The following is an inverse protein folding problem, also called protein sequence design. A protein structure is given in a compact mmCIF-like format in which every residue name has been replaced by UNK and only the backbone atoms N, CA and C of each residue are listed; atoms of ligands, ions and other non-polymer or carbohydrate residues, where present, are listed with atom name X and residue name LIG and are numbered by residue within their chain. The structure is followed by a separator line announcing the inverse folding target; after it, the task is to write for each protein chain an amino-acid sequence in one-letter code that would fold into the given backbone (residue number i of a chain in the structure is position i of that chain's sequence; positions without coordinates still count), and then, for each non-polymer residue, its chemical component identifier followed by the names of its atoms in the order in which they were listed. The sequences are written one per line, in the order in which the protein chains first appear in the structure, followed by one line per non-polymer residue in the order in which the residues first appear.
data_IF_919891067465
#
_entry.id   IF_919891067465
#
_cell.length_a   1.000
_cell.length_b   1.000
_cell.length_c   1.000
_cell.angle_alpha   90.00
_cell.angle_beta   90.00
_cell.angle_gamma   90.00
#
_symmetry.space_group_name_H-M   'P 1'
#
loop_
_entity.id
_entity.type
_entity.pdbx_description
1 polymer ?
#
# COMPACT_ATOMS: atom_id res chain seq x y z
N UNK A 1 -1.66 17.85 9.02
CA UNK A 1 -1.46 17.89 7.64
C UNK A 1 -2.65 18.29 6.81
N UNK A 2 -3.77 17.52 6.40
CA UNK A 2 -4.79 18.06 5.81
C UNK A 2 -5.64 19.43 5.82
N UNK A 3 -5.73 19.98 7.38
CA UNK A 3 -6.42 21.65 7.42
C UNK A 3 -5.25 22.10 7.02
N UNK A 4 -3.60 21.96 6.90
CA UNK A 4 -2.81 22.57 6.27
C UNK A 4 -2.24 22.43 5.12
N UNK A 5 -3.38 22.12 4.17
CA UNK A 5 -3.03 21.87 2.55
C UNK A 5 -2.04 20.72 1.76
N UNK A 6 -1.57 19.69 2.86
CA UNK A 6 -0.75 18.95 2.67
C UNK A 6 -0.81 17.45 2.06
N UNK A 7 -2.00 16.93 1.95
CA UNK A 7 -3.25 16.20 1.88
C UNK A 7 -3.76 15.66 0.92
N UNK A 8 -3.79 15.22 -0.75
CA UNK A 8 -4.60 15.08 -1.31
C UNK A 8 -4.29 16.28 -2.30
N UNK A 9 -2.49 16.54 -2.63
CA UNK A 9 -2.22 17.99 -3.59
C UNK A 9 -2.26 17.20 -5.09
N UNK A 10 -2.55 16.49 -5.58
CA UNK A 10 -3.34 15.88 -6.21
C UNK A 10 -4.41 16.04 -6.94
N UNK A 11 -5.20 15.39 -5.73
CA UNK A 11 -6.33 14.50 -6.18
C UNK A 11 -7.45 16.26 -6.40
N UNK A 12 -8.89 15.96 -7.55
CA UNK A 12 -9.36 16.69 -8.15
C UNK A 12 -9.91 17.34 -6.64
N UNK A 13 -10.16 19.00 -6.86
CA UNK A 13 -10.82 19.58 -5.94
C UNK A 13 -11.94 19.92 -5.84
N UNK A 14 -12.85 19.15 -6.42
CA UNK A 14 -13.95 18.72 -6.74
C UNK A 14 -14.30 17.65 -5.40
N UNK A 15 -13.40 16.83 -5.08
CA UNK A 15 -13.70 16.29 -4.13
C UNK A 15 -12.83 16.86 -2.44
N UNK A 16 -12.27 18.00 -2.64
CA UNK A 16 -11.51 18.72 -1.26
C UNK A 16 -10.04 17.88 -1.74
N UNK A 17 -9.49 18.02 -2.60
CA UNK A 17 -8.24 18.21 -2.92
C UNK A 17 -7.51 19.22 -3.37
N UNK A 18 -6.25 19.66 -3.92
CA UNK A 18 -5.90 20.54 -4.58
C UNK A 18 -5.88 20.78 -6.17
N UNK A 19 -5.70 20.00 -6.83
CA UNK A 19 -6.06 19.46 -8.02
C UNK A 19 -4.75 19.79 -8.93
N UNK A 20 -3.57 19.42 -8.21
CA UNK A 20 -2.13 19.74 -8.57
C UNK A 20 -1.66 19.03 -9.20
N UNK A 21 -0.57 19.21 -10.23
CA UNK A 21 0.41 18.24 -10.97
C UNK A 21 0.99 17.24 -9.44
N UNK A 22 1.16 15.89 -10.15
CA UNK A 22 1.89 15.19 -10.02
C UNK A 22 3.39 15.13 -9.32
N UNK A 23 3.54 16.11 -9.45
CA UNK A 23 5.24 16.51 -9.06
C UNK A 23 5.22 17.15 -7.62
N UNK A 24 4.20 18.03 -7.34
CA UNK A 24 3.74 18.35 -5.92
C UNK A 24 3.75 17.67 -4.86
N UNK A 25 3.31 15.92 -4.91
CA UNK A 25 3.21 14.99 -3.82
C UNK A 25 4.69 14.66 -3.76
N UNK A 26 5.78 14.57 -5.08
CA UNK A 26 6.81 14.34 -5.20
C UNK A 26 7.69 15.49 -4.37
N UNK A 27 7.61 16.56 -4.10
CA UNK A 27 8.05 17.83 -3.80
C UNK A 27 7.84 17.70 -2.03
N UNK A 28 6.58 17.53 -1.78
CA UNK A 28 6.34 17.58 -0.77
C UNK A 28 7.12 16.44 0.33
N UNK A 29 7.13 14.95 -0.37
CA UNK A 29 7.29 13.72 0.14
C UNK A 29 8.75 14.42 0.22
N UNK A 30 9.87 14.81 -0.61
CA UNK A 30 11.24 14.84 -0.53
C UNK A 30 11.52 16.18 0.73
N UNK A 31 10.68 17.36 0.77
CA UNK A 31 10.61 17.96 2.05
C UNK A 31 10.05 17.32 3.31
N UNK A 32 9.17 16.53 3.21
CA UNK A 32 9.12 16.21 4.43
C UNK A 32 9.94 15.47 5.09
N UNK A 33 10.64 14.51 4.38
CA UNK A 33 11.93 13.77 4.62
C UNK A 33 13.32 14.81 4.96
N UNK A 34 13.12 15.47 4.25
CA UNK A 34 14.32 16.73 4.50
C UNK A 34 14.37 17.19 5.92
N UNK A 35 13.18 17.68 6.00
CA UNK A 35 12.82 18.01 7.20
C UNK A 35 12.72 16.90 8.95
N UNK A 36 12.78 15.73 8.49
CA UNK A 36 12.77 14.75 9.14
C UNK A 36 11.32 14.51 9.65
N UNK A 37 10.09 15.17 9.12
CA UNK A 37 8.77 15.19 9.11
C UNK A 37 7.98 13.79 9.15
N UNK A 38 7.27 13.54 9.44
CA UNK A 38 6.12 12.14 9.45
C UNK A 38 6.07 12.28 7.85
N UNK A 39 5.74 10.89 7.06
CA UNK A 39 5.06 10.84 5.61
C UNK A 39 3.39 11.10 6.09
N UNK A 40 3.09 12.15 4.54
CA UNK A 40 1.42 12.02 4.67
C UNK A 40 0.76 10.25 4.84
N UNK A 41 -0.45 10.29 5.29
CA UNK A 41 -1.16 9.26 5.57
C UNK A 41 -1.24 8.56 4.06
N UNK A 42 -1.02 7.11 4.16
CA UNK A 42 -0.71 6.32 2.94
C UNK A 42 -2.37 6.32 2.28
N UNK A 43 -3.49 7.07 1.99
CA UNK A 43 -4.46 6.92 2.00
C UNK A 43 -5.26 6.70 0.25
N UNK A 44 -3.96 7.04 -0.94
CA UNK A 44 -4.38 7.24 -2.27
C UNK A 44 -4.68 5.94 -3.00
N UNK A 45 -4.33 4.87 -2.22
CA UNK A 45 -5.23 3.89 -3.22
C UNK A 45 -6.86 3.67 -3.15
N UNK A 46 -7.15 3.83 -1.67
CA UNK A 46 -8.70 3.67 -1.53
C UNK A 46 -9.07 4.77 -1.89
N UNK A 47 -8.53 6.20 -1.87
CA UNK A 47 -9.22 7.51 -2.70
C UNK A 47 -9.41 7.28 -3.78
N UNK A 48 -8.51 6.94 -4.65
CA UNK A 48 -8.23 6.47 -6.20
C UNK A 48 -9.67 5.56 -6.63
N UNK A 49 -9.32 4.18 -5.74
CA UNK A 49 -10.88 3.28 -5.88
C UNK A 49 -12.16 4.39 -6.16
N UNK A 50 -12.51 4.54 -4.77
CA UNK A 50 -14.04 5.61 -4.51
C UNK A 50 -14.00 6.66 -6.10
N UNK A 51 -12.99 7.20 -5.96
CA UNK A 51 -12.83 8.54 -6.94
C UNK A 51 -13.50 7.74 -8.53
N UNK A 52 -12.49 6.62 -8.88
CA UNK A 52 -12.59 6.41 -10.29
C UNK A 52 -13.65 5.47 -10.32
N UNK A 53 -14.09 4.38 -9.31
CA UNK A 53 -15.23 3.28 -9.48
C UNK A 53 -16.52 3.54 -8.69
N UNK A 54 -16.32 4.55 -7.96
CA UNK A 54 -17.63 5.03 -7.17
C UNK A 54 -18.88 5.51 -7.65
N UNK A 55 -20.05 5.28 -7.77
CA UNK A 55 -21.14 6.27 -8.03
C UNK A 55 -20.77 7.59 -7.40
N UNK A 56 -21.94 8.39 -7.31
CA UNK A 56 -21.54 9.50 -6.70
C UNK A 56 -21.91 9.94 -5.23
N UNK A 57 -23.13 9.29 -4.91
CA UNK A 57 -23.32 8.60 -3.85
C UNK A 57 -21.85 7.97 -2.90
N UNK A 58 -21.17 7.33 -3.18
CA UNK A 58 -19.86 6.51 -2.93
C UNK A 58 -18.52 8.18 -2.50
N UNK A 59 -18.58 8.65 -3.58
CA UNK A 59 -17.76 10.05 -3.53
C UNK A 59 -18.01 11.11 -2.67
N UNK A 60 -19.24 11.44 -2.37
CA UNK A 60 -19.75 12.45 -1.73
C UNK A 60 -19.59 11.43 0.11
N UNK A 61 -20.19 10.08 0.15
CA UNK A 61 -19.76 9.82 1.58
C UNK A 61 -18.79 9.51 1.97
N UNK A 62 -17.75 8.80 1.12
CA UNK A 62 -16.77 8.63 1.83
C UNK A 62 -15.49 9.75 1.46
N UNK A 63 -14.88 10.23 -0.13
CA UNK A 63 -14.11 11.12 0.22
C UNK A 63 -13.84 12.29 1.14
N UNK A 64 -14.63 13.00 1.39
CA UNK A 64 -14.12 13.95 2.37
C UNK A 64 -13.78 12.95 3.76
N UNK A 65 -13.95 12.01 3.97
CA UNK A 65 -13.55 11.51 5.63
C UNK A 65 -12.27 11.19 5.37
N UNK A 66 -11.92 10.33 4.12
CA UNK A 66 -10.60 9.93 3.78
C UNK A 66 -9.81 10.63 3.53
N UNK A 67 -9.98 12.02 2.72
CA UNK A 67 -8.86 13.09 2.40
C UNK A 67 -8.67 13.67 3.93
N UNK A 68 -9.45 14.00 4.80
CA UNK A 68 -9.28 14.64 6.42
C UNK A 68 -8.73 13.84 6.76
N UNK A 69 -8.36 12.35 6.94
CA UNK A 69 -8.03 11.25 7.35
C UNK A 69 -8.99 10.73 9.18
N UNK A 70 -9.73 11.64 9.02
CA UNK A 70 -11.26 11.23 9.76
C UNK A 70 -12.03 10.41 9.88
N UNK A 71 -11.47 9.52 8.71
CA UNK A 71 -12.65 8.28 8.71
C UNK A 71 -10.92 7.27 8.07
N UNK A 72 -10.59 6.27 9.21
CA UNK A 72 -9.56 5.48 8.71
C UNK A 72 -10.44 4.13 7.74
N UNK A 73 -9.44 3.45 6.83
CA UNK A 73 -10.14 2.88 5.92
C UNK A 73 -8.44 1.25 6.02
N UNK A 74 -9.05 0.19 5.69
CA UNK A 74 -8.26 -1.14 5.70
C UNK A 74 -8.50 -2.03 4.13
N UNK A 75 -7.77 -2.46 3.70
CA UNK A 75 -7.62 -2.85 2.45
C UNK A 75 -7.61 -4.89 3.08
N UNK A 76 -9.09 -5.54 2.68
CA UNK A 76 -9.53 -6.44 3.05
C UNK A 76 -8.95 -7.60 1.50
N UNK A 77 -7.75 -7.88 1.50
CA UNK A 77 -7.57 -8.51 -0.24
C UNK A 77 -7.14 -10.40 0.27
N UNK A 78 -5.92 -10.39 0.81
CA UNK A 78 -5.38 -11.23 0.90
C UNK A 78 -6.31 -12.25 2.17
N UNK A 79 -5.90 -13.73 2.16
CA UNK A 79 -6.46 -14.49 2.71
C UNK A 79 -5.38 -15.58 3.43
N UNK A 80 -5.74 -16.53 4.45
CA UNK A 80 -4.47 -17.12 4.66
C UNK A 80 -3.98 -18.36 3.54
N UNK A 81 -4.76 -19.09 2.69
CA UNK A 81 -4.83 -19.47 1.48
C UNK A 81 -4.61 -19.33 -0.04
N UNK A 82 -5.04 -17.20 -0.09
CA UNK A 82 -4.76 -16.70 -1.19
C UNK A 82 -4.04 -15.31 -0.84
N UNK A 83 -2.43 -15.55 -1.45
CA UNK A 83 -1.50 -13.92 -1.32
C UNK A 83 -1.42 -13.46 -2.62
N UNK A 84 -0.25 -14.51 -2.86
CA UNK A 84 -0.07 -14.08 -5.01
C UNK A 84 -0.50 -14.70 -5.94
N UNK A 85 -1.94 -15.59 -5.42
CA UNK A 85 -2.93 -15.67 -6.62
C UNK A 85 -3.80 -15.54 -5.82
N UNK A 86 -4.26 -14.05 -6.15
CA UNK A 86 -5.17 -13.51 -5.34
C UNK A 86 -6.56 -13.68 -5.66
N UNK A 87 -6.57 -14.14 -7.17
CA UNK A 87 -8.09 -14.74 -7.72
C UNK A 87 -8.21 -15.51 -6.95
N UNK A 88 -8.06 -16.52 -6.59
CA UNK A 88 -8.02 -17.83 -6.07
C UNK A 88 -8.65 -17.69 -4.47
N UNK A 89 -9.38 -16.50 -4.35
CA UNK A 89 -9.93 -15.88 -3.12
C UNK A 89 -11.06 -16.43 -2.44
N UNK A 90 -11.21 -16.86 -1.68
CA UNK A 90 -12.78 -17.73 -1.18
C UNK A 90 -13.99 -17.04 -0.41
N UNK A 91 -13.50 -16.10 0.57
CA UNK A 91 -14.42 -14.66 0.70
C UNK A 91 -15.56 -14.44 -0.09
N UNK A 92 -17.01 -14.76 0.43
CA UNK A 92 -17.90 -14.70 -0.78
C UNK A 92 -18.83 -13.99 -0.17
N UNK A 93 -19.33 -13.24 -0.44
CA UNK A 93 -20.26 -12.21 -0.23
C UNK A 93 -21.64 -12.55 -1.51
N UNK A 94 -22.63 -13.57 -0.92
CA UNK A 94 -24.08 -13.82 -1.30
C UNK A 94 -24.94 -12.81 -1.62
N UNK A 95 -25.66 -12.56 -2.51
CA UNK A 95 -26.31 -11.41 -2.35
C UNK A 95 -28.06 -12.01 -1.70
N UNK A 96 -28.48 -11.47 -1.46
CA UNK A 96 -29.90 -11.69 -0.58
C UNK A 96 -30.81 -10.37 -0.93
N UNK A 97 -32.05 -10.63 -1.46
CA UNK A 97 -32.82 -10.11 -2.17
C UNK A 97 -33.75 -9.19 -1.33
N UNK A 98 -34.44 -8.43 -1.09
CA UNK A 98 -35.35 -7.79 -0.05
C UNK A 98 -36.24 -8.72 0.15
N UNK A 99 -36.67 -8.77 1.23
CA UNK A 99 -38.36 -9.54 1.56
C UNK A 99 -38.82 -8.43 2.60
N UNK A 100 -40.30 -8.23 2.57
CA UNK A 100 -40.79 -7.99 3.79
C UNK A 100 -40.43 -6.60 4.08
N UNK A 101 -40.08 -5.52 3.25
CA UNK A 101 -39.49 -4.31 3.74
C UNK A 101 -38.17 -4.02 4.07
N UNK A 102 -37.33 -5.25 4.15
CA UNK A 102 -35.83 -5.20 4.41
C UNK A 102 -35.15 -4.82 2.81
N UNK A 103 -34.22 -4.13 2.79
CA UNK A 103 -33.11 -3.31 1.54
C UNK A 103 -32.32 -5.35 1.44
N UNK A 104 -32.05 -4.95 0.04
CA UNK A 104 -31.42 -6.52 -0.12
C UNK A 104 -29.84 -5.83 0.12
N UNK A 105 -29.06 -7.40 0.76
CA UNK A 105 -27.98 -6.64 1.15
C UNK A 105 -26.79 -8.06 0.58
N UNK A 106 -25.63 -8.06 0.78
CA UNK A 106 -24.52 -9.07 0.59
C UNK A 106 -24.76 -9.56 2.03
N UNK A 107 -24.81 -10.83 1.95
CA UNK A 107 -24.15 -11.92 3.28
C UNK A 107 -22.96 -11.89 3.21
N UNK A 108 -21.90 -12.06 3.74
CA UNK A 108 -20.31 -12.21 3.74
C UNK A 108 -19.81 -13.10 4.65
N UNK A 109 -19.33 -14.04 4.03
CA UNK A 109 -18.30 -14.73 4.84
C UNK A 109 -17.10 -15.39 4.15
N UNK A 110 -16.32 -15.51 5.39
CA UNK A 110 -15.17 -15.59 5.00
C UNK A 110 -13.78 -15.01 5.89
N UNK A 111 -12.64 -14.79 5.35
CA UNK A 111 -11.47 -14.40 6.41
C UNK A 111 -10.14 -14.04 5.80
N UNK A 112 -9.73 -12.42 5.86
CA UNK A 112 -8.88 -11.95 5.58
C UNK A 112 -8.01 -11.93 6.66
N UNK A 113 -6.79 -11.91 5.97
CA UNK A 113 -5.25 -11.54 6.87
C UNK A 113 -4.25 -10.47 6.36
N UNK A 114 -3.68 -10.59 7.24
CA UNK A 114 -2.25 -9.21 7.14
C UNK A 114 -3.10 -7.59 6.67
N UNK A 115 -4.41 -7.50 6.88
CA UNK A 115 -5.27 -6.40 6.75
C UNK A 115 -4.63 -5.17 7.71
N UNK A 116 -3.16 -4.63 7.30
CA UNK A 116 -3.38 -3.32 8.02
C UNK A 116 -3.92 -2.52 8.64
N UNK A 117 -4.01 -2.50 9.41
CA UNK A 117 -4.82 -0.93 10.57
C UNK A 117 -6.45 -1.51 11.45
N UNK A 118 -6.55 -2.76 10.30
CA UNK A 118 -7.98 -3.02 10.41
C UNK A 118 -8.63 -2.70 11.72
N UNK A 119 -8.05 -3.15 13.04
CA UNK A 119 -8.59 -2.89 14.68
C UNK A 119 -8.81 -1.18 14.44
N UNK A 120 -8.24 -0.42 13.88
CA UNK A 120 -8.00 1.14 14.32
C UNK A 120 -9.03 1.63 13.29
N UNK A 121 -9.47 0.73 11.93
CA UNK A 121 -10.34 1.64 10.76
C UNK A 121 -11.95 1.62 11.27
N UNK A 122 -12.52 2.44 10.45
CA UNK A 122 -13.95 2.41 10.34
C UNK A 122 -14.84 1.52 9.16
N UNK A 123 -14.17 1.13 8.16
CA UNK A 123 -14.36 0.73 6.27
C UNK A 123 -12.98 -0.22 6.11
N UNK A 124 -13.31 -1.15 5.44
CA UNK A 124 -12.56 -2.33 4.87
C UNK A 124 -13.05 -2.45 3.69
N UNK A 125 -11.84 -1.88 2.44
CA UNK A 125 -12.64 -2.41 1.40
C UNK A 125 -12.33 -3.67 0.82
N UNK A 126 -13.18 -4.18 0.52
CA UNK A 126 -13.43 -6.03 0.40
C UNK A 126 -13.39 -6.32 -0.68
N UNK A 127 -12.49 -7.56 -1.10
CA UNK A 127 -12.32 -7.59 -2.23
C UNK A 127 -13.03 -9.51 -1.86
N UNK A 128 -14.03 -9.91 -2.10
CA UNK A 128 -15.12 -10.70 -2.37
C UNK A 128 -15.69 -11.35 -3.33
N UNK A 129 -15.97 -12.93 -3.64
CA UNK A 129 -16.64 -13.57 -4.53
C UNK A 129 -18.18 -13.47 -4.81
N UNK A 130 -18.63 -12.78 -5.58
CA UNK A 130 -20.16 -12.32 -5.37
C UNK A 130 -20.58 -13.68 -6.88
N UNK A 131 -19.77 -13.46 -8.25
CA UNK A 131 -20.30 -14.16 -9.11
C UNK A 131 -19.82 -15.73 -8.87
N UNK A 132 -20.21 -16.77 -8.37
CA UNK A 132 -19.05 -17.93 -8.02
C UNK A 132 -19.23 -18.74 -9.50
N UNK A 133 -20.22 -18.30 -10.32
CA UNK A 133 -19.94 -19.40 -11.45
C UNK A 133 -19.38 -18.43 -12.73
N UNK A 134 -18.88 -17.40 -12.16
CA UNK A 134 -17.66 -17.06 -13.76
C UNK A 134 -16.64 -17.66 -13.40
N UNK A 135 -15.44 -17.13 -14.43
CA UNK A 135 -14.21 -17.36 -14.51
C UNK A 135 -13.51 -16.63 -13.30
N UNK A 136 -12.74 -16.99 -12.68
CA UNK A 136 -11.89 -16.36 -11.69
C UNK A 136 -11.68 -14.49 -11.56
N UNK A 137 -11.36 -13.90 -12.50
CA UNK A 137 -11.19 -12.90 -12.53
C UNK A 137 -12.51 -12.21 -12.54
N UNK A 138 -13.85 -12.47 -13.02
CA UNK A 138 -15.21 -12.12 -13.34
C UNK A 138 -15.91 -12.35 -11.99
N UNK A 139 -15.28 -13.35 -11.30
CA UNK A 139 -16.37 -13.55 -9.90
C UNK A 139 -15.63 -12.89 -8.95
N UNK A 140 -15.04 -11.30 -9.04
CA UNK A 140 -14.88 -11.12 -7.96
C UNK A 140 -15.65 -9.71 -7.58
N UNK A 141 -15.80 -9.22 -6.66
CA UNK A 141 -16.61 -7.71 -6.03
C UNK A 141 -15.75 -7.24 -5.62
N UNK A 142 -15.70 -5.97 -5.77
CA UNK A 142 -15.25 -4.75 -4.50
C UNK A 142 -16.30 -4.06 -3.53
N UNK A 143 -16.14 -3.96 -2.51
CA UNK A 143 -17.68 -4.13 -1.61
C UNK A 143 -16.83 -2.87 -0.62
N UNK A 144 -17.39 -1.59 -0.23
CA UNK A 144 -16.70 -0.88 0.81
C UNK A 144 -17.86 -1.16 2.26
N UNK A 145 -16.96 -2.13 2.98
CA UNK A 145 -17.76 -2.86 4.28
C UNK A 145 -17.28 -2.01 5.55
N UNK A 146 -18.32 -1.42 6.39
CA UNK A 146 -18.09 -0.85 7.72
C UNK A 146 -17.93 -1.99 8.53
N UNK A 147 -16.47 -1.66 9.31
CA UNK A 147 -16.14 -2.74 9.91
C UNK A 147 -17.14 -2.93 11.55
N UNK A 148 -18.03 -1.89 11.87
CA UNK A 148 -18.85 -2.09 12.92
C UNK A 148 -20.14 -3.03 12.20
N UNK A 149 -20.22 -3.38 10.68
CA UNK A 149 -21.16 -4.74 10.24
C UNK A 149 -21.12 -5.82 11.42
N UNK A 150 -22.71 -6.04 12.32
CA UNK A 150 -22.50 -7.18 13.33
C UNK A 150 -22.30 -8.81 12.09
N UNK A 151 -21.48 -9.41 12.78
CA UNK A 151 -20.27 -10.59 12.05
C UNK A 151 -19.07 -10.28 11.88
N UNK A 152 -18.71 -9.38 12.06
CA UNK A 152 -17.49 -8.78 11.85
C UNK A 152 -17.03 -9.14 13.39
N UNK A 153 -15.30 -10.28 13.13
CA UNK A 153 -14.14 -9.85 14.05
C UNK A 153 -13.04 -9.22 13.62
N UNK A 154 -12.50 -8.78 14.06
CA UNK A 154 -11.03 -8.04 14.15
C UNK A 154 -9.97 -8.52 15.19
N UNK A 155 -9.06 -9.25 14.32
CA UNK A 155 -8.27 -9.85 15.16
C UNK A 155 -6.66 -9.68 15.21
N UNK A 156 -6.06 -8.34 16.35
CA UNK A 156 -4.55 -7.72 16.42
C UNK A 156 -3.64 -9.21 16.10
N UNK A 157 -2.49 -9.07 14.74
CA UNK A 157 -1.61 -10.09 14.55
C UNK A 157 -0.46 -9.03 15.14
N UNK A 158 0.30 -9.87 16.52
CA UNK A 158 1.31 -9.98 16.99
C UNK A 158 3.00 -9.74 15.75
N UNK A 159 3.43 -9.11 15.34
CA UNK A 159 4.50 -9.15 14.39
C UNK A 159 5.52 -10.01 14.98
N UNK A 160 6.86 -10.75 13.95
CA UNK A 160 7.98 -11.18 14.91
C UNK A 160 8.41 -9.85 15.53
N UNK A 161 8.57 -8.67 15.26
CA UNK A 161 9.15 -7.55 15.52
C UNK A 161 8.26 -7.06 17.39
N UNK A 162 7.21 -7.79 17.19
CA UNK A 162 5.90 -6.94 18.26
C UNK A 162 5.22 -5.89 17.92
N UNK A 163 5.31 -5.56 17.02
CA UNK A 163 4.24 -4.09 16.46
C UNK A 163 2.69 -4.73 16.10
N UNK A 164 2.07 -4.12 16.14
CA UNK A 164 0.67 -4.81 16.41
C UNK A 164 -0.48 -3.91 15.27
N UNK A 165 0.39 -3.91 14.04
CA UNK A 165 0.01 -2.72 12.54
C UNK A 165 -1.02 -4.11 11.89
N UNK A 166 -1.26 -5.24 11.92
CA UNK A 166 -1.63 -6.03 11.02
C UNK A 166 -3.05 -6.91 12.23
N UNK A 167 -4.03 -7.62 11.38
CA UNK A 167 -5.03 -7.93 11.75
C UNK A 167 -5.20 -9.06 10.70
N UNK A 168 -6.28 -10.31 11.57
CA UNK A 168 -7.29 -11.01 10.84
C UNK A 168 -8.66 -10.20 11.00
N UNK A 169 -9.69 -10.29 9.81
CA UNK A 169 -10.93 -9.91 10.09
C UNK A 169 -11.44 -11.40 9.24
N UNK A 170 -12.53 -11.36 10.33
CA UNK A 170 -13.74 -12.41 10.27
C UNK A 170 -14.98 -12.18 9.78
N UNK A 171 -15.57 -12.79 9.11
CA UNK A 171 -16.84 -12.37 8.69
C UNK A 171 -17.50 -13.60 8.90
N UNK A 172 -18.65 -13.58 9.76
CA UNK A 172 -19.52 -14.61 9.44
C UNK A 172 -21.31 -14.01 9.68
N UNK A 173 -21.50 -14.57 8.58
CA UNK A 173 -23.01 -13.83 8.15
C UNK A 173 -23.16 -12.70 8.06
N UNK A 174 -22.51 -11.52 7.72
CA UNK A 174 -22.23 -10.24 7.91
C UNK A 174 -23.38 -9.73 6.90
N UNK A 175 -23.50 -9.10 6.93
CA UNK A 175 -24.85 -8.21 5.83
C UNK A 175 -24.54 -6.94 5.56
N UNK A 176 -24.79 -6.45 4.19
CA UNK A 176 -24.13 -5.40 3.85
C UNK A 176 -25.00 -4.41 2.82
N UNK A 177 -25.57 -3.80 2.87
CA UNK A 177 -26.02 -3.60 1.85
C UNK A 177 -25.73 -3.31 0.46
N UNK A 178 -26.53 -3.60 -0.95
CA UNK A 178 -25.90 -3.80 -1.75
C UNK A 178 -25.08 -2.62 -2.76
N UNK A 179 -25.98 -1.69 -2.44
CA UNK A 179 -25.24 -0.47 -3.16
C UNK A 179 -23.88 -0.12 -2.66
N UNK A 180 -23.31 -0.94 -1.27
CA UNK A 180 -21.90 -0.75 -0.74
C UNK A 180 -21.17 -1.42 -1.85
N UNK A 181 -21.00 -2.07 -3.12
CA UNK A 181 -20.40 -2.43 -4.34
C UNK A 181 -20.24 -1.54 -4.86
N UNK A 182 -18.55 -1.27 -4.81
CA UNK A 182 -17.66 -0.30 -6.01
C UNK A 182 -17.72 -0.93 -6.96
N UNK A 183 -18.20 0.09 -7.76
CA UNK A 183 -18.29 -0.70 -9.55
C UNK A 183 -19.40 -1.56 -10.00
N UNK A 184 -19.58 -2.33 -10.62
CA UNK A 184 -20.55 -3.40 -10.85
C UNK A 184 -19.89 -4.82 -10.07
N UNK A 185 -21.04 -5.58 -9.94
CA UNK A 185 -20.75 -6.83 -9.60
C UNK A 185 -19.75 -7.69 -10.27
N UNK A 186 -18.60 -8.22 -10.50
CA UNK A 186 -17.50 -8.97 -10.97
C UNK A 186 -16.69 -7.78 -11.44
N UNK A 187 -16.55 -6.69 -11.32
CA UNK A 187 -15.47 -5.83 -11.38
C UNK A 187 -14.29 -5.99 -10.57
N UNK A 188 -14.39 -6.45 -9.45
CA UNK A 188 -13.58 -6.63 -8.66
C UNK A 188 -12.38 -6.86 -8.56
N UNK A 189 -11.69 -7.86 -9.78
CA UNK A 189 -10.56 -7.74 -10.42
C UNK A 189 -9.96 -6.63 -10.83
N UNK A 190 -10.90 -6.05 -12.17
CA UNK A 190 -10.17 -5.04 -13.05
C UNK A 190 -9.99 -3.57 -11.47
N UNK A 191 -10.61 -3.72 -10.51
CA UNK A 191 -10.67 -2.74 -9.80
C UNK A 191 -9.15 -2.72 -9.14
N UNK A 192 -8.74 -4.19 -8.31
CA UNK A 192 -7.94 -4.46 -7.75
C UNK A 192 -6.58 -4.02 -8.09
N UNK A 193 -6.31 -4.60 -10.04
CA UNK A 193 -5.32 -4.39 -10.86
C UNK A 193 -4.87 -2.96 -10.86
N UNK A 194 -6.21 -2.42 -11.28
CA UNK A 194 -5.74 -0.79 -11.33
C UNK A 194 -5.38 -0.21 -10.20
N UNK A 195 -5.65 -0.49 -9.31
CA UNK A 195 -5.73 0.26 -7.36
C UNK A 195 -4.07 -0.34 -7.46
N UNK A 196 -3.63 -1.56 -7.58
CA UNK A 196 -2.34 -1.91 -7.21
C UNK A 196 -1.33 -1.31 -8.04
N UNK A 197 -2.18 -0.88 -9.21
CA UNK A 197 -0.83 0.20 -10.22
C UNK A 197 -0.54 1.35 -9.44
N UNK A 198 -1.36 2.06 -8.48
CA UNK A 198 -1.14 3.54 -7.90
C UNK A 198 -0.72 3.13 -6.59
N UNK A 199 -0.37 2.05 -6.16
CA UNK A 199 -0.02 1.43 -4.86
C UNK A 199 1.60 1.39 -5.08
N UNK A 200 1.83 1.38 -6.73
CA UNK A 200 3.78 1.42 -6.76
C UNK A 200 4.55 1.83 -6.96
N UNK A 201 3.67 3.28 -7.08
CA UNK A 201 4.62 4.49 -7.39
C UNK A 201 6.08 4.93 -6.20
N UNK A 202 6.99 4.74 -6.32
CA UNK A 202 8.12 4.98 -5.17
C UNK A 202 8.26 6.74 -4.78
N UNK A 203 7.68 7.69 -5.80
CA UNK A 203 7.25 9.41 -5.79
C UNK A 203 6.27 9.08 -5.12
N UNK A 204 5.30 8.78 -5.31
CA UNK A 204 3.96 8.76 -4.35
C UNK A 204 4.05 8.42 -3.49
N UNK A 205 4.47 7.60 -2.63
CA UNK A 205 4.99 6.90 -1.12
C UNK A 205 6.12 7.83 -0.39
N UNK A 206 6.58 8.63 -0.87
CA UNK A 206 7.55 8.96 -0.35
C UNK A 206 8.92 8.23 0.03
N UNK A 207 9.24 7.12 -0.37
CA UNK A 207 10.16 6.12 0.20
C UNK A 207 11.13 6.55 -0.42
N UNK A 208 11.98 7.30 -1.34
CA UNK A 208 12.90 7.72 -1.67
C UNK A 208 14.00 9.00 -0.62
N UNK A 209 12.62 9.87 -0.03
CA UNK A 209 12.69 10.45 0.73
C UNK A 209 13.30 9.74 2.25
N UNK A 210 12.48 9.10 2.79
CA UNK A 210 12.76 8.39 3.48
C UNK A 210 14.09 7.69 4.03
N UNK A 211 14.32 6.83 2.79
CA UNK A 211 15.71 6.20 3.14
C UNK A 211 16.95 6.80 2.65
N UNK A 212 17.09 7.77 1.68
CA UNK A 212 17.53 9.36 1.78
C UNK A 212 17.90 9.91 3.48
N UNK A 213 16.76 10.20 4.26
CA UNK A 213 16.90 10.29 5.52
C UNK A 213 17.68 9.36 6.57
N UNK A 214 17.42 8.77 6.28
CA UNK A 214 18.03 7.19 6.84
C UNK A 214 19.26 7.26 6.48
N UNK A 215 19.85 7.15 5.28
CA UNK A 215 21.12 7.34 4.80
C UNK A 215 22.36 8.64 5.60
N UNK A 216 21.32 9.69 5.32
CA UNK A 216 22.43 11.21 5.87
C UNK A 216 22.09 10.53 7.50
N UNK A 217 21.58 10.16 7.79
CA UNK A 217 21.59 10.21 9.75
C UNK A 217 22.92 9.18 9.65
N UNK A 218 23.05 8.25 9.20
CA UNK A 218 23.75 6.92 9.19
C UNK A 218 25.33 7.80 9.12
N UNK A 219 25.21 8.87 7.50
CA UNK A 219 26.57 8.69 7.13
C UNK A 219 27.36 10.00 8.28
N UNK A 220 26.12 10.81 8.83
CA UNK A 220 26.52 11.88 9.85
C UNK A 220 27.07 11.14 11.06
N UNK A 221 26.34 10.34 11.53
CA UNK A 221 26.95 9.53 12.93
C UNK A 221 28.32 8.87 12.91
N UNK A 222 28.36 8.69 11.55
CA UNK A 222 30.01 7.72 10.51
C UNK A 222 30.96 9.38 10.59
N UNK A 223 30.42 10.12 10.16
CA UNK A 223 31.56 11.61 9.65
C UNK A 223 31.71 12.16 11.32
N UNK A 224 30.61 12.25 12.01
CA UNK A 224 31.02 13.16 13.51
C UNK A 224 31.86 12.02 15.14
N UNK A 225 31.74 10.65 14.49
CA UNK A 225 32.79 9.87 15.11
C UNK A 225 31.76 8.97 16.10
N UNK A 226 30.18 9.06 15.84
CA UNK A 226 29.52 8.29 16.76
C UNK A 226 28.96 6.95 16.38
N UNK A 227 29.69 6.83 15.44
CA UNK A 227 29.28 5.09 14.65
C UNK A 227 30.79 4.77 14.17
N UNK A 228 31.97 4.19 14.61
CA UNK A 228 32.71 3.43 14.30
C UNK A 228 32.77 2.96 12.70
N UNK A 229 33.43 3.53 11.64
CA UNK A 229 33.34 3.04 10.48
C UNK A 229 34.57 2.41 9.78
N UNK A 230 35.01 1.70 9.67
CA UNK A 230 36.71 1.58 8.65
C UNK A 230 36.41 1.33 7.58
N UNK A 231 37.19 1.00 6.10
CA UNK A 231 37.24 0.79 5.31
C UNK A 231 36.25 0.07 4.68
N UNK A 232 35.97 -1.03 5.20
CA UNK A 232 35.08 -2.14 4.85
C UNK A 232 33.59 -1.59 5.07
N UNK A 233 33.01 -0.85 5.89
CA UNK A 233 31.75 -0.43 6.28
C UNK A 233 31.36 0.94 5.46
N UNK A 234 32.79 1.95 4.96
CA UNK A 234 32.30 2.64 4.23
C UNK A 234 31.93 2.15 2.75
N UNK A 235 32.55 1.20 2.43
CA UNK A 235 32.48 0.31 1.24
C UNK A 235 30.46 0.38 1.37
N UNK A 236 30.68 -0.68 2.11
CA UNK A 236 29.12 -1.29 2.64
C UNK A 236 27.87 0.44 2.04
N UNK A 237 28.21 1.88 2.96
CA UNK A 237 27.58 2.55 3.38
C UNK A 237 27.63 3.39 1.48
N UNK A 238 28.57 3.38 1.07
CA UNK A 238 28.75 3.79 -0.58
C UNK A 238 28.13 2.92 -1.34
N UNK A 239 27.93 1.70 -1.06
CA UNK A 239 26.52 0.62 -1.82
C UNK A 239 25.46 1.00 -2.07
N UNK A 240 25.17 1.16 -0.67
CA UNK A 240 23.53 1.51 -0.26
C UNK A 240 22.99 3.04 -0.56
N UNK A 241 24.27 4.20 -0.66
CA UNK A 241 24.30 4.93 -1.72
C UNK A 241 23.79 4.85 -3.09
N UNK A 242 24.38 4.12 -3.79
CA UNK A 242 24.78 3.95 -4.93
C UNK A 242 23.78 3.91 -5.59
N UNK A 243 22.54 2.77 -4.58
CA UNK A 243 21.46 1.78 -5.05
C UNK A 243 20.59 2.84 -4.62
N UNK A 244 20.34 3.66 -3.43
CA UNK A 244 19.48 4.39 -3.10
C UNK A 244 19.50 5.51 -4.96
N UNK A 245 20.73 5.99 -4.76
CA UNK A 245 20.95 6.89 -6.31
C UNK A 245 20.09 6.66 -7.49
N UNK A 246 20.52 5.16 -7.60
CA UNK A 246 19.80 4.66 -8.71
C UNK A 246 18.04 4.43 -8.77
N UNK A 247 17.86 4.09 -7.67
CA UNK A 247 16.21 4.39 -7.49
C UNK A 247 15.96 6.18 -7.51
N UNK A 248 16.40 7.00 -6.93
CA UNK A 248 16.08 8.24 -7.19
C UNK A 248 15.97 8.41 -8.47
N UNK A 249 17.28 8.33 -9.45
CA UNK A 249 16.64 8.40 -10.86
C UNK A 249 15.92 8.38 -11.63
N UNK A 250 15.58 6.61 -11.06
CA UNK A 250 14.99 5.84 -11.83
C UNK A 250 13.25 6.71 -11.96
N UNK A 251 13.44 6.97 -10.54
CA UNK A 251 11.98 7.19 -9.92
C UNK A 251 11.53 8.85 -10.37
N UNK A 252 12.64 9.67 -10.84
CA UNK A 252 12.38 10.82 -11.40
C UNK A 252 12.34 10.68 -12.80
N UNK A 253 12.84 9.48 -13.66
CA UNK A 253 12.09 9.37 -14.66
C UNK A 253 10.72 9.08 -15.01
N UNK A 254 10.77 8.33 -14.06
CA UNK A 254 9.37 7.88 -14.29
C UNK A 254 7.88 9.14 -14.26
N UNK A 255 8.28 9.79 -13.27
CA UNK A 255 7.66 10.95 -12.78
C UNK A 255 7.81 11.93 -13.94
N UNK A 256 9.13 12.29 -14.68
CA UNK A 256 9.05 12.92 -16.15
C UNK A 256 8.17 12.03 -16.88
N UNK A 257 8.09 11.32 -17.01
CA UNK A 257 6.65 10.22 -18.06
C UNK A 257 5.61 10.42 -17.68
N UNK A 258 5.26 10.38 -16.71
CA UNK A 258 3.92 10.97 -16.23
C UNK A 258 3.38 12.48 -16.23
N UNK A 259 4.56 13.25 -15.96
CA UNK A 259 4.31 14.57 -16.54
C UNK A 259 3.76 15.31 -17.91
N UNK A 260 4.54 13.90 -18.95
CA UNK A 260 4.01 13.91 -20.69
C UNK A 260 2.67 13.22 -20.34
N UNK A 261 1.86 13.05 -19.60
CA UNK A 261 1.06 12.46 -19.66
C UNK A 261 0.79 10.77 -19.77
N UNK A 262 1.34 9.99 -19.86
CA UNK A 262 1.73 8.71 -19.90
C UNK A 262 1.19 8.22 -18.46
N UNK A 263 0.61 7.30 -18.40
CA UNK A 263 -0.31 6.11 -16.90
C UNK A 263 0.76 5.15 -16.84
N UNK A 264 0.11 4.99 -15.41
CA UNK A 264 1.19 4.14 -14.59
C UNK A 264 1.34 2.28 -15.66
N UNK A 265 2.09 1.98 -15.72
CA UNK A 265 1.96 0.67 -16.51
C UNK A 265 2.50 -0.82 -15.88
N UNK A 266 2.67 -1.67 -16.11
CA UNK A 266 3.91 -2.85 -15.89
C UNK A 266 5.18 -2.77 -15.17
N UNK A 267 5.30 -0.95 -16.17
CA UNK A 267 6.80 -0.73 -15.47
C UNK A 267 7.14 -0.45 -14.58
N UNK A 268 6.04 -0.32 -13.30
CA UNK A 268 5.92 -0.06 -11.93
C UNK A 268 6.32 -1.35 -11.33
N UNK A 269 6.27 -2.37 -11.74
CA UNK A 269 7.22 -3.34 -11.45
C UNK A 269 8.99 -3.56 -10.96
N UNK A 270 9.24 -2.89 -11.78
CA UNK A 270 10.86 -2.64 -11.65
C UNK A 270 11.04 -1.41 -10.51
N UNK A 271 10.79 -0.24 -10.45
CA UNK A 271 10.13 0.91 -9.22
C UNK A 271 10.38 0.06 -7.71
N UNK A 272 8.91 -1.37 -7.61
CA UNK A 272 9.09 -2.04 -6.74
C UNK A 272 10.26 -2.71 -6.50
N UNK A 273 10.46 -3.45 -7.48
CA UNK A 273 12.43 -4.26 -7.55
C UNK A 273 13.14 -3.57 -7.03
N UNK A 274 13.42 -2.34 -7.29
CA UNK A 274 14.39 -1.19 -7.53
C UNK A 274 14.45 -0.60 -5.56
N UNK A 275 13.08 -0.19 -5.30
CA UNK A 275 12.90 0.05 -3.67
C UNK A 275 13.11 -0.94 -2.79
N UNK A 276 12.64 -2.21 -3.41
CA UNK A 276 13.00 -3.55 -2.32
C UNK A 276 14.36 -3.18 -1.84
N UNK A 277 15.42 -3.10 -3.08
CA UNK A 277 16.90 -3.52 -3.32
C UNK A 277 17.27 -2.38 -2.17
N UNK A 278 17.08 -1.62 -2.53
CA UNK A 278 17.65 -0.13 -1.81
C UNK A 278 17.26 -0.07 -0.28
N UNK A 279 15.97 -0.15 0.01
CA UNK A 279 15.25 -0.17 1.36
C UNK A 279 15.95 -1.64 2.37
N UNK A 280 16.26 -3.11 1.63
CA UNK A 280 16.49 -3.93 2.56
C UNK A 280 18.10 -3.98 2.38
N UNK A 281 18.92 -3.65 1.19
CA UNK A 281 20.39 -2.69 1.59
C UNK A 281 20.73 -1.87 2.55
N UNK A 282 19.99 -0.62 2.54
CA UNK A 282 20.24 0.37 3.22
C UNK A 282 20.01 0.04 4.93
N UNK A 283 18.59 -0.69 5.26
CA UNK A 283 18.66 -1.23 6.48
C UNK A 283 19.73 -2.48 7.14
N UNK A 284 20.09 -3.47 6.24
CA UNK A 284 20.94 -4.25 6.45
C UNK A 284 22.49 -3.42 7.08
N UNK A 285 22.62 -2.57 5.77
CA UNK A 285 24.16 -1.15 5.85
C UNK A 285 24.17 -1.05 7.52
N UNK A 286 22.65 -0.29 7.78
CA UNK A 286 23.12 0.55 9.03
C UNK A 286 22.57 0.02 10.28
N UNK A 287 21.81 -1.61 9.75
CA UNK A 287 22.33 -2.36 11.23
C UNK A 287 23.34 -3.17 11.58
N UNK A 288 24.31 -3.54 10.74
CA UNK A 288 25.41 -3.89 10.19
C UNK A 288 26.66 -2.87 11.02
N UNK A 289 26.83 -1.17 10.64
CA UNK A 289 27.21 -0.79 10.61
C UNK A 289 27.63 -0.08 12.00
N UNK A 290 25.97 -0.17 12.86
CA UNK A 290 25.46 0.10 14.35
C UNK A 290 26.06 -1.44 15.42
N UNK A 291 26.13 -2.29 14.47
CA UNK A 291 26.55 -3.63 15.50
C UNK A 291 25.62 -3.75 16.36
N UNK A 292 26.38 -4.26 17.28
CA UNK A 292 25.21 -4.97 18.76
C UNK A 292 24.88 -3.70 19.50
N UNK A 293 25.52 -2.85 19.14
CA UNK A 293 24.35 -1.83 20.36
C UNK A 293 23.11 -0.79 19.63
N UNK A 294 22.77 -1.22 18.43
CA UNK A 294 21.56 -1.03 17.81
C UNK A 294 21.01 -2.25 17.76
N UNK A 295 21.49 -3.77 18.09
CA UNK A 295 20.62 -4.52 18.71
C UNK A 295 19.82 -4.69 20.01
N UNK A 296 20.70 -4.34 21.32
CA UNK A 296 20.59 -4.22 22.41
C UNK A 296 19.98 -2.95 23.32
N UNK A 297 19.75 -2.01 22.03
CA UNK A 297 18.87 -1.09 22.51
C UNK A 297 17.58 -1.17 22.55
N UNK A 298 16.99 -2.20 21.56
CA UNK A 298 15.71 -2.23 20.64
C UNK A 298 15.09 -0.80 20.57
N UNK A 299 16.11 -0.36 19.58
CA UNK A 299 15.75 1.04 18.63
C UNK A 299 15.32 0.19 17.78
N UNK A 300 14.36 1.44 16.69
CA UNK A 300 13.76 1.77 15.85
C UNK A 300 14.84 1.03 14.43
N UNK A 301 15.95 1.00 14.57
CA UNK A 301 16.66 0.40 13.22
C UNK A 301 16.48 -1.23 13.55
N UNK A 302 16.26 -2.16 14.83
CA UNK A 302 16.04 -3.40 14.43
C UNK A 302 14.55 -3.80 13.71
N UNK A 303 13.75 -2.75 14.21
CA UNK A 303 12.32 -2.47 13.87
C UNK A 303 12.18 -2.45 12.50
N UNK A 304 13.31 -1.33 12.01
CA UNK A 304 13.22 -1.09 10.32
C UNK A 304 13.90 -2.07 9.48
N UNK A 305 14.34 -2.69 10.35
CA UNK A 305 15.18 -3.69 9.44
C UNK A 305 14.46 -5.32 9.46
N UNK A 306 13.47 -5.61 10.73
CA UNK A 306 12.58 -6.27 10.74
C UNK A 306 11.25 -5.95 8.95
N UNK A 307 10.76 -5.16 9.25
CA UNK A 307 9.81 -4.47 8.46
C UNK A 307 10.50 -4.85 6.90
N UNK A 308 11.70 -4.09 6.30
CA UNK A 308 12.22 -4.27 5.30
C UNK A 308 12.11 -5.34 4.67
N UNK A 309 11.59 -6.71 5.23
CA UNK A 309 12.09 -8.08 4.76
C UNK A 309 10.71 -8.20 4.29
N UNK A 310 9.60 -7.81 4.79
CA UNK A 310 7.92 -7.79 4.18
C UNK A 310 7.86 -7.25 3.27
N UNK A 311 8.98 -6.05 2.63
CA UNK A 311 8.83 -4.74 1.13
C UNK A 311 9.05 -6.07 0.38
N UNK A 312 9.41 -7.07 0.23
CA UNK A 312 9.84 -8.00 -0.87
C UNK A 312 8.71 -9.61 -1.09
N UNK A 313 7.80 -9.16 -0.13
CA UNK A 313 6.54 -10.03 -0.11
C UNK A 313 5.38 -9.12 -0.79
N UNK A 314 4.99 -8.30 0.21
CA UNK A 314 3.72 -7.50 0.14
C UNK A 314 3.69 -6.53 -1.27
N UNK A 315 2.47 -6.25 -1.68
CA UNK A 315 2.12 -5.42 -3.19
C UNK A 315 2.64 -6.03 -4.15
N UNK A 316 2.84 -7.68 -3.85
CA UNK A 316 3.14 -8.35 -4.85
C UNK A 316 4.76 -8.93 -4.83
N UNK A 317 4.96 -10.32 -4.45
CA UNK A 317 6.18 -10.74 -3.98
C UNK A 317 6.85 -10.54 -5.15
N UNK A 318 8.33 -10.49 -4.76
CA UNK A 318 9.30 -10.33 -6.14
C UNK A 318 9.38 -10.83 -7.31
N UNK A 319 8.86 -12.15 -7.04
CA UNK A 319 8.96 -13.25 -8.22
C UNK A 319 7.84 -12.80 -8.76
N UNK A 320 6.59 -12.23 -8.85
CA UNK A 320 5.35 -11.83 -9.09
C UNK A 320 5.95 -10.73 -10.19
N UNK A 321 6.69 -10.02 -9.43
CA UNK A 321 7.06 -8.89 -10.18
C UNK A 321 7.95 -9.03 -11.44
N UNK A 322 8.82 -10.24 -10.63
CA UNK A 322 10.09 -10.29 -12.25
C UNK A 322 9.45 -11.07 -13.57
N UNK A 323 8.29 -11.63 -12.91
CA UNK A 323 7.36 -12.17 -13.90
C UNK A 323 6.59 -11.44 -14.71
N UNK A 324 6.19 -10.26 -14.07
CA UNK A 324 5.04 -9.36 -14.37
C UNK A 324 6.29 -8.56 -15.43
N UNK A 325 7.93 -7.83 -15.41
CA UNK A 325 8.85 -7.44 -16.06
C UNK A 325 9.06 -8.57 -17.51
N UNK A 326 9.02 -9.58 -17.14
CA UNK A 326 9.62 -10.56 -17.96
C UNK A 326 8.78 -10.89 -19.26
N UNK A 327 7.08 -11.11 -18.92
CA UNK A 327 5.69 -11.17 -19.66
C UNK A 327 5.77 -9.67 -20.10
N UNK A 328 5.15 -8.97 -19.37
CA UNK A 328 4.26 -7.15 -20.19
C UNK A 328 5.05 -6.15 -20.15
N UNK A 329 6.50 -6.16 -20.05
CA UNK A 329 7.77 -4.86 -20.34
C UNK A 329 9.00 -5.70 -21.39
N UNK A 330 9.14 -7.04 -21.60
CA UNK A 330 9.85 -7.77 -22.10
C UNK A 330 9.38 -8.34 -22.94
N UNK A 331 7.86 -8.57 -23.14
CA UNK A 331 7.28 -9.90 -24.20
C UNK A 331 7.58 -11.11 -23.82
N UNK A 332 8.34 -11.89 -23.01
CA UNK A 332 8.79 -13.00 -22.77
C UNK A 332 7.45 -13.83 -22.96
N UNK A 333 7.45 -14.98 -23.53
CA UNK A 333 6.39 -16.25 -23.88
C UNK A 333 6.00 -16.61 -22.24
N UNK A 334 4.89 -16.82 -21.94
CA UNK A 334 4.73 -18.11 -20.25
C UNK A 334 5.21 -19.26 -21.12
N UNK A 335 5.78 -20.14 -20.00
CA UNK A 335 5.53 -21.31 -20.14
C UNK A 335 5.24 -21.63 -18.58
#
# INVERSE_FOLDING_TARGET
MYQAGWVGLTFPVEYGGHGMSPVYEAILNDELGAAGAPPPPAIGHITNAIRLFGSDEHKRAHLPGLLSSTVRWCQGFSEPNAGSDLAGLRTRAVRIEATDGSPAVYRIDGQKIWTSEAVWSQWCLLLARTEADQPAHRALSMLLVPLSTPGLDCREIITAYGTREFAEVFFDGAEVPVENVLGRPGDGWTIAMQLLGYERGPADVGWVARLTRMLTVLEDDVRLGRVPAGPTERRAIAHAWTELRALQLHVQRTLSSRLDGSTPGPEGSIDKLLVTRAEQLLNHVNLAVRGAAAILADGDEIEAYFWSRAQSIFGGTQQIQRNIVAQRVLGLPRR
#
